data_IF_880744401642
#
_entry.id   IF_880744401642
#
_cell.length_a   1.000
_cell.length_b   1.000
_cell.length_c   1.000
_cell.angle_alpha   90.00
_cell.angle_beta   90.00
_cell.angle_gamma   90.00
#
_symmetry.space_group_name_H-M   'P 1'
#
loop_
_entity.id
_entity.type
_entity.pdbx_description
1 polymer ?
#
# COMPACT_ATOMS: atom_id res chain seq x y z
N UNK A 1 9.13 -5.93 16.48
CA UNK A 1 10.03 -6.20 15.32
C UNK A 1 10.21 -4.58 15.04
N UNK A 2 11.43 -3.51 14.14
CA UNK A 2 11.87 -2.78 14.79
C UNK A 2 11.90 -1.83 13.33
N UNK A 3 11.21 -1.26 12.63
CA UNK A 3 10.62 -0.73 11.56
C UNK A 3 11.71 0.38 11.20
N UNK A 4 11.72 1.31 12.32
CA UNK A 4 12.65 2.70 12.53
C UNK A 4 14.24 2.17 12.40
N UNK A 5 15.11 2.75 11.59
CA UNK A 5 16.15 2.30 12.08
C UNK A 5 16.94 0.35 11.71
N UNK A 6 15.91 0.07 10.78
CA UNK A 6 15.93 -1.54 10.77
C UNK A 6 17.52 -1.75 10.73
N UNK A 7 17.73 -3.03 11.23
CA UNK A 7 19.18 -4.39 11.33
C UNK A 7 18.80 -4.89 9.61
N UNK A 8 17.72 -5.49 9.35
CA UNK A 8 17.46 -5.95 7.84
C UNK A 8 16.14 -4.73 7.11
N UNK A 9 16.24 -5.01 5.71
CA UNK A 9 15.18 -4.59 4.95
C UNK A 9 14.04 -5.55 5.21
N UNK A 10 12.29 -4.52 5.66
CA UNK A 10 11.25 -5.40 5.37
C UNK A 10 10.66 -5.62 4.53
N UNK A 11 9.67 -6.64 3.89
CA UNK A 11 9.17 -6.87 2.71
C UNK A 11 7.70 -6.39 3.26
N UNK A 12 7.26 -5.17 2.58
CA UNK A 12 5.93 -4.94 2.34
C UNK A 12 5.07 -5.04 1.13
N UNK A 13 3.70 -5.28 1.76
CA UNK A 13 2.95 -6.30 0.54
C UNK A 13 1.49 -4.95 0.29
N UNK A 14 1.65 -4.50 -0.89
CA UNK A 14 0.62 -3.75 -1.21
C UNK A 14 -0.66 -4.27 -2.11
N UNK A 15 -1.62 -3.59 -1.72
CA UNK A 15 -2.92 -4.13 -2.57
C UNK A 15 -3.92 -2.73 -3.46
N UNK A 16 -3.57 -3.60 -4.97
CA UNK A 16 -3.99 -1.75 -5.77
C UNK A 16 -5.08 -2.26 -6.09
N UNK A 17 -6.13 -1.93 -5.06
CA UNK A 17 -7.77 -2.29 -5.41
C UNK A 17 -8.50 -1.32 -6.13
N UNK A 18 -9.02 -1.77 -7.72
CA UNK A 18 -9.63 -1.15 -8.38
C UNK A 18 -10.86 -1.64 -8.68
N UNK A 19 -11.85 -0.62 -8.63
CA UNK A 19 -13.34 -1.06 -8.74
C UNK A 19 -14.09 0.08 -9.84
N UNK A 20 -14.74 -0.33 -10.73
CA UNK A 20 -15.48 1.33 -11.36
C UNK A 20 -14.72 2.30 -11.71
N UNK A 21 -13.57 2.17 -12.16
CA UNK A 21 -11.98 2.81 -12.60
C UNK A 21 -11.82 4.04 -11.42
N UNK A 22 -11.92 3.58 -10.37
CA UNK A 22 -11.55 3.92 -9.11
C UNK A 22 -10.29 2.90 -8.16
N UNK A 23 -9.61 3.92 -7.61
CA UNK A 23 -8.53 2.85 -6.80
C UNK A 23 -9.01 3.29 -5.65
N UNK A 24 -8.46 2.28 -4.15
CA UNK A 24 -8.64 2.77 -2.73
C UNK A 24 -7.18 3.07 -2.42
N UNK A 25 -7.61 4.51 -1.84
CA UNK A 25 -6.01 4.87 -1.41
C UNK A 25 -6.29 5.18 0.58
N UNK A 26 -5.32 4.45 1.27
CA UNK A 26 -5.44 4.81 2.89
C UNK A 26 -4.46 6.24 3.17
N UNK A 27 -5.45 7.24 3.89
CA UNK A 27 -4.45 8.21 4.25
C UNK A 27 -3.58 7.29 5.39
N UNK A 28 -2.23 7.74 6.14
CA UNK A 28 -0.85 6.68 6.75
C UNK A 28 -1.46 7.77 8.13
N UNK A 29 -1.69 7.32 9.46
CA UNK A 29 -1.80 7.77 10.37
C UNK A 29 -0.83 7.88 11.37
N UNK A 30 0.41 7.00 10.98
CA UNK A 30 2.03 6.81 11.49
C UNK A 30 3.28 6.64 10.56
N UNK A 31 4.34 7.00 10.86
CA UNK A 31 5.44 7.20 10.19
C UNK A 31 5.85 5.74 9.60
N UNK A 32 6.20 5.55 8.36
CA UNK A 32 6.97 6.93 7.36
C UNK A 32 5.54 7.16 6.46
N UNK A 33 5.93 8.22 6.22
CA UNK A 33 5.14 8.95 5.31
C UNK A 33 3.46 9.39 5.73
N UNK A 34 3.83 9.69 7.32
CA UNK A 34 2.58 10.04 7.84
C UNK A 34 1.46 11.25 7.30
N UNK A 35 0.18 11.05 7.48
CA UNK A 35 -0.79 12.03 6.57
C UNK A 35 -0.80 12.34 5.43
N UNK A 36 0.06 11.69 4.66
CA UNK A 36 0.00 10.77 2.90
C UNK A 36 -0.93 9.74 2.51
N UNK A 37 -1.33 10.07 1.89
CA UNK A 37 -2.00 8.70 0.80
C UNK A 37 -1.26 7.68 0.15
N UNK A 38 -1.86 6.44 0.71
CA UNK A 38 -1.00 5.65 0.11
C UNK A 38 -1.76 4.30 -0.55
N UNK A 39 -1.33 3.19 -0.96
CA UNK A 39 -2.26 2.04 -1.38
C UNK A 39 -2.35 1.85 0.10
N UNK A 40 -3.24 0.28 0.33
CA UNK A 40 -3.17 -0.28 1.63
C UNK A 40 -2.03 -1.29 1.89
N UNK A 41 -1.72 -1.82 2.53
CA UNK A 41 -0.61 -2.64 2.75
C UNK A 41 0.09 -2.67 4.11
N UNK A 42 0.90 -3.42 4.32
CA UNK A 42 1.96 -3.38 5.66
C UNK A 42 2.75 -4.84 5.36
N UNK A 43 3.73 -4.57 6.32
CA UNK A 43 4.79 -5.73 6.77
C UNK A 43 4.22 -7.15 6.42
N UNK A 44 5.01 -7.86 5.73
CA UNK A 44 4.74 -9.02 5.56
C UNK A 44 5.28 -10.42 6.78
N UNK A 45 4.16 -10.84 7.56
CA UNK A 45 4.47 -11.57 8.57
C UNK A 45 5.38 -12.71 8.80
N UNK A 46 5.68 -13.36 9.29
CA UNK A 46 6.68 -14.47 9.11
C UNK A 46 5.83 -15.49 9.23
N UNK A 47 6.55 -16.50 7.96
CA UNK A 47 5.65 -18.05 7.48
C UNK A 47 4.26 -17.04 6.92
N UNK A 48 4.14 -15.64 6.48
CA UNK A 48 2.77 -15.38 5.85
C UNK A 48 3.30 -15.80 4.20
N UNK A 49 2.52 -16.21 3.18
CA UNK A 49 2.92 -15.60 1.76
C UNK A 49 2.25 -14.45 1.37
N UNK A 50 3.24 -14.00 0.52
CA UNK A 50 2.96 -12.68 -0.14
C UNK A 50 1.27 -12.27 -0.82
N UNK A 51 0.38 -13.42 -1.12
CA UNK A 51 -0.72 -13.14 -1.16
C UNK A 51 -1.69 -13.01 0.21
N UNK A 52 -1.46 -13.68 0.68
CA UNK A 52 -2.32 -14.02 2.15
C UNK A 52 -1.88 -12.43 2.94
N UNK A 53 -0.73 -11.55 2.97
CA UNK A 53 -0.49 -10.23 3.15
C UNK A 53 -1.33 -9.10 3.04
N UNK A 54 -1.36 -9.41 1.29
CA UNK A 54 -2.27 -8.50 0.75
C UNK A 54 -3.72 -8.46 1.09
N UNK A 55 -4.19 -9.99 1.39
CA UNK A 55 -5.57 -9.88 1.42
C UNK A 55 -5.39 -9.58 2.86
N UNK A 56 -5.05 -9.93 4.05
CA UNK A 56 -4.85 -9.57 5.39
C UNK A 56 -4.91 -8.13 5.69
N UNK A 57 -4.09 -7.75 5.06
CA UNK A 57 -3.69 -6.06 4.97
C UNK A 57 -5.15 -5.19 4.19
N UNK A 58 -5.28 -5.33 3.47
CA UNK A 58 -6.47 -4.91 2.56
C UNK A 58 -7.83 -5.09 3.52
N UNK A 59 -7.87 -6.07 3.90
CA UNK A 59 -9.08 -6.30 4.84
C UNK A 59 -8.77 -5.59 6.58
N UNK A 60 -7.59 -5.08 7.12
CA UNK A 60 -7.30 -4.32 7.73
C UNK A 60 -7.49 -2.96 7.99
N UNK A 61 -6.90 -3.28 6.67
CA UNK A 61 -7.03 -1.49 6.59
C UNK A 61 -8.08 -0.31 5.94
N UNK A 62 -8.82 -1.78 4.85
CA UNK A 62 -10.38 -0.85 4.49
C UNK A 62 -11.66 -1.42 4.54
N UNK A 63 -11.23 -2.95 5.38
CA UNK A 63 -12.80 -3.70 5.39
C UNK A 63 -12.98 -4.41 4.44
N UNK A 64 -12.48 -3.96 3.22
CA UNK A 64 -12.43 -4.68 1.62
C UNK A 64 -11.86 -6.56 2.11
N UNK A 65 -13.10 -7.13 1.39
CA UNK A 65 -12.01 -8.81 0.60
C UNK A 65 -11.65 -8.71 -0.45
N UNK A 66 -10.54 -9.10 -0.77
CA UNK A 66 -10.08 -8.66 -1.96
C UNK A 66 -9.42 -10.22 -2.34
N UNK A 67 -9.32 -10.14 -3.27
CA UNK A 67 -8.63 -11.71 -4.73
C UNK A 67 -7.38 -11.01 -5.18
N UNK A 68 -6.20 -10.92 -5.16
CA UNK A 68 -5.05 -10.96 -5.26
C UNK A 68 -5.04 -10.91 -6.85
N UNK A 69 -4.95 -10.44 -8.24
CA UNK A 69 -4.36 -11.07 -9.02
C UNK A 69 -2.41 -10.55 -9.80
N UNK A 70 -2.70 -10.02 -10.62
CA UNK A 70 -1.63 -9.78 -11.44
C UNK A 70 -0.33 -9.05 -10.40
N UNK A 71 0.84 -9.68 -9.81
CA UNK A 71 1.81 -9.03 -9.69
C UNK A 71 2.29 -7.68 -10.57
N UNK A 72 1.78 -6.41 -9.85
CA UNK A 72 2.46 -5.32 -10.78
C UNK A 72 3.57 -5.07 -10.93
N UNK A 73 4.66 -4.68 -9.82
CA UNK A 73 5.90 -4.51 -9.53
C UNK A 73 6.37 -4.99 -7.91
N UNK A 74 7.94 -4.83 -8.36
CA UNK A 74 8.53 -4.89 -7.11
C UNK A 74 8.93 -3.43 -7.02
N UNK A 75 9.22 -2.92 -5.31
CA UNK A 75 10.16 -1.79 -5.57
C UNK A 75 10.75 -1.57 -4.14
N UNK A 76 11.79 -0.65 -4.53
CA UNK A 76 12.91 -0.38 -3.42
C UNK A 76 12.56 0.90 -2.63
N UNK A 77 12.23 1.06 -1.47
CA UNK A 77 11.69 1.96 -0.81
C UNK A 77 12.55 2.67 0.42
N UNK A 78 13.69 3.45 0.33
CA UNK A 78 14.79 3.39 1.01
C UNK A 78 14.62 4.82 1.65
N UNK A 79 14.64 5.13 3.02
CA UNK A 79 14.58 6.47 3.29
C UNK A 79 15.21 6.91 3.98
N UNK A 80 16.20 7.77 4.34
CA UNK A 80 17.28 8.46 4.70
C UNK A 80 16.89 9.12 5.93
N UNK A 81 17.67 9.45 6.73
CA UNK A 81 17.61 10.78 7.71
C UNK A 81 18.52 12.13 7.55
N UNK A 82 18.23 13.00 7.98
CA UNK A 82 19.22 14.18 7.43
C UNK A 82 20.82 14.07 7.75
N UNK A 83 20.75 13.05 8.68
CA UNK A 83 22.51 12.14 8.62
C UNK A 83 22.35 11.17 7.81
N UNK A 84 22.11 11.15 6.72
CA UNK A 84 21.84 10.26 5.89
C UNK A 84 21.77 8.68 6.23
N UNK A 85 21.53 8.29 7.33
CA UNK A 85 21.31 7.20 7.98
C UNK A 85 20.21 6.16 7.24
N UNK A 86 19.99 5.61 7.17
CA UNK A 86 18.82 4.11 6.83
C UNK A 86 17.91 4.29 7.64
N UNK A 87 16.78 5.29 7.55
CA UNK A 87 15.78 5.57 8.77
C UNK A 87 14.44 4.02 8.79
N UNK A 88 14.37 4.26 7.19
CA UNK A 88 13.58 3.12 6.81
C UNK A 88 13.67 2.26 5.30
N UNK A 89 13.50 1.11 6.01
CA UNK A 89 14.06 0.19 4.32
C UNK A 89 13.36 -0.72 4.42
N UNK A 90 12.03 -0.64 2.81
CA UNK A 90 11.24 -1.82 2.82
C UNK A 90 11.51 -2.75 1.50
N UNK A 91 11.63 -3.79 0.70
CA UNK A 91 11.16 -4.21 -0.56
C UNK A 91 9.79 -4.04 -0.19
N UNK A 92 9.30 -3.52 -1.58
CA UNK A 92 7.16 -3.80 -1.48
C UNK A 92 6.88 -4.71 -3.29
N UNK A 93 6.49 -4.79 -2.51
CA UNK A 93 4.98 -5.92 -3.46
C UNK A 93 4.04 -5.82 -3.50
N UNK A 94 4.13 -5.47 -4.61
CA UNK A 94 1.92 -5.10 -5.18
C UNK A 94 1.34 -5.45 -6.32
N UNK A 95 0.23 -5.85 -5.77
CA UNK A 95 -0.49 -6.93 -6.68
C UNK A 95 -1.48 -6.34 -6.73
N UNK A 96 -2.38 -6.50 -8.32
CA UNK A 96 -3.75 -5.97 -8.33
C UNK A 96 -4.30 -6.81 -7.95
N UNK A 97 -5.73 -6.15 -7.38
CA UNK A 97 -6.51 -6.98 -6.78
C UNK A 97 -7.87 -6.82 -6.56
N UNK A 98 -8.86 -7.75 -6.45
CA UNK A 98 -10.55 -7.39 -6.80
C UNK A 98 -11.16 -7.12 -5.83
N UNK A 99 -11.97 -6.45 -5.43
CA UNK A 99 -12.75 -6.74 -4.71
C UNK A 99 -13.96 -7.62 -4.84
N UNK A 100 -13.94 -8.37 -4.05
CA UNK A 100 -15.03 -9.38 -3.98
C UNK A 100 -16.09 -9.76 -2.51
N UNK A 101 -15.88 -8.61 -1.93
CA UNK A 101 -16.44 -8.42 -0.37
C UNK A 101 -16.52 -7.36 0.39
N UNK A 102 -17.13 -7.08 0.89
CA UNK A 102 -17.21 -5.48 2.23
C UNK A 102 -16.93 -4.38 1.62
N UNK A 103 -17.24 -3.71 2.44
CA UNK A 103 -17.35 -2.06 1.88
C UNK A 103 -15.94 -1.10 3.03
N UNK A 104 -15.46 0.15 2.54
CA UNK A 104 -14.77 0.95 2.82
C UNK A 104 -15.47 1.12 4.21
N UNK A 105 -14.39 0.80 5.18
CA UNK A 105 -14.39 1.21 6.78
C UNK A 105 -12.64 1.45 7.22
N UNK A 106 -12.92 2.54 7.72
CA UNK A 106 -10.81 3.08 8.19
C UNK A 106 -11.15 2.39 9.16
N UNK A 107 -9.98 1.36 9.09
CA UNK A 107 -9.29 0.80 10.27
C UNK A 107 -8.49 1.79 11.15
N UNK A 108 -8.49 1.09 12.87
CA UNK A 108 -8.10 1.99 13.68
C UNK A 108 -6.23 2.81 13.03
N UNK A 109 -5.35 2.02 12.20
CA UNK A 109 -4.02 2.78 11.89
C UNK A 109 -4.55 3.33 10.64
N UNK A 110 -5.30 4.15 9.99
CA UNK A 110 -5.83 4.64 8.83
C UNK A 110 -6.65 5.47 9.52
N UNK A 111 -6.02 6.63 9.31
CA UNK A 111 -6.97 7.88 9.38
C UNK A 111 -8.17 8.08 8.58
N UNK A 112 -7.99 7.68 7.60
CA UNK A 112 -9.11 7.61 6.11
C UNK A 112 -8.87 6.86 4.95
N UNK A 113 -9.71 6.36 4.87
CA UNK A 113 -9.78 5.33 3.25
C UNK A 113 -11.14 6.14 2.44
N UNK A 114 -10.52 6.08 1.47
CA UNK A 114 -11.31 6.64 -0.02
C UNK A 114 -11.62 5.84 -1.04
N UNK A 115 -12.33 5.87 -1.94
CA UNK A 115 -12.37 5.76 -3.82
C UNK A 115 -11.69 6.95 -4.55
N UNK A 116 -10.56 6.63 -5.19
CA UNK A 116 -10.44 7.91 -5.98
C UNK A 116 -10.57 7.72 -7.53
N UNK A 117 -10.93 8.44 -8.29
CA UNK A 117 -10.85 8.49 -9.78
C UNK A 117 -9.47 8.56 -10.23
N UNK A 118 -8.95 8.50 -10.92
CA UNK A 118 -7.39 8.59 -11.75
C UNK A 118 -6.93 10.15 -11.97
N UNK A 119 -8.32 10.63 -11.98
CA UNK A 119 -8.25 12.91 -12.47
C UNK A 119 -7.59 13.44 -10.88
N UNK A 120 -8.54 12.47 -9.92
CA UNK A 120 -8.01 13.27 -8.57
C UNK A 120 -6.56 12.44 -7.82
N UNK A 121 -5.71 11.99 -8.72
CA UNK A 121 -4.24 11.79 -8.19
C UNK A 121 -3.18 12.96 -7.98
N UNK A 122 -3.40 13.46 -8.84
CA UNK A 122 -2.27 14.39 -9.28
C UNK A 122 -2.35 15.62 -8.17
N UNK A 123 -3.71 15.25 -7.17
CA UNK A 123 -3.83 16.70 -6.45
C UNK A 123 -3.29 16.07 -5.23
N UNK A 124 -3.27 14.55 -5.02
CA UNK A 124 -2.68 13.99 -3.68
C UNK A 124 -1.33 13.82 -2.96
N UNK A 125 -0.29 14.21 -4.22
CA UNK A 125 1.22 14.31 -3.83
C UNK A 125 1.61 13.28 -3.70
N UNK A 126 1.00 12.21 -4.09
CA UNK A 126 1.72 10.54 -4.01
C UNK A 126 3.13 10.23 -4.35
N UNK A 127 3.84 9.57 -3.59
CA UNK A 127 4.84 9.25 -3.59
C UNK A 127 5.49 8.25 -4.95
N UNK A 128 6.45 8.78 -5.69
CA UNK A 128 6.66 8.22 -7.44
C UNK A 128 6.02 6.73 -7.36
N UNK A 129 6.77 6.06 -6.30
CA UNK A 129 6.59 4.66 -6.57
C UNK A 129 5.16 4.10 -6.21
N UNK A 130 4.34 5.07 -5.54
CA UNK A 130 2.70 4.64 -4.86
C UNK A 130 2.21 4.73 -6.61
N UNK A 131 2.66 6.04 -6.98
CA UNK A 131 1.82 6.59 -8.41
C UNK A 131 2.13 5.78 -9.98
N UNK A 132 3.12 5.28 -9.94
CA UNK A 132 3.89 4.23 -10.86
C UNK A 132 3.00 2.80 -10.69
N UNK A 133 2.79 2.36 -9.67
CA UNK A 133 1.77 1.23 -9.27
C UNK A 133 0.42 1.52 -9.91
N UNK A 134 0.24 2.58 -9.22
CA UNK A 134 -1.22 2.43 -9.20
C UNK A 134 -1.74 2.86 -11.01
N UNK A 135 -0.84 3.72 -11.69
CA UNK A 135 -0.92 3.79 -13.03
C UNK A 135 -0.48 2.58 -13.82
N UNK A 136 0.16 1.50 -13.30
CA UNK A 136 0.29 -0.05 -13.81
C UNK A 136 -0.77 -0.66 -13.74
N UNK A 137 -1.76 -0.61 -12.46
CA UNK A 137 -3.01 -1.40 -12.32
C UNK A 137 -4.23 -0.93 -13.56
N UNK A 138 -4.40 0.48 -13.54
CA UNK A 138 -5.14 0.88 -14.33
C UNK A 138 -4.55 0.31 -15.36
N UNK A 139 -3.77 0.10 -16.25
CA UNK A 139 -3.36 0.05 -17.62
C UNK A 139 -3.99 -1.56 -17.98
N UNK A 140 -4.07 -2.15 -16.64
CA UNK A 140 -4.55 -3.79 -16.54
C UNK A 140 -5.83 -3.96 -17.47
N UNK A 141 -6.69 -2.72 -16.81
CA UNK A 141 -8.20 -2.81 -16.88
C UNK A 141 -8.96 -1.79 -18.31
#
# INVERSE_FOLDING_TARGET
MQREFPEVPLVGVGAIIIEHARVVLVKRAHPPLQAEWSIPGGVLEVGELVRQAAIREAREETGLTVEPGELLGVYDRVLRDAGKRVQYHYVLIDFLCRRVAGDLTAASDAAEVRWFVREELPALNLAEDTLDVIRKGFAKL
#
